data_IF_875355375049
#
_entry.id   IF_875355375049
#
_cell.length_a   1.000
_cell.length_b   1.000
_cell.length_c   1.000
_cell.angle_alpha   90.00
_cell.angle_beta   90.00
_cell.angle_gamma   90.00
#
_symmetry.space_group_name_H-M   'P 1'
#
loop_
_entity.id
_entity.type
_entity.pdbx_description
1 polymer ?
#
# COMPACT_ATOMS: atom_id res chain seq x y z
N UNK A 1 -3.43 -16.03 14.88
CA UNK A 1 -2.19 -16.45 14.29
C UNK A 1 -0.90 -15.06 13.62
N UNK A 2 -0.26 -15.26 13.64
CA UNK A 2 1.02 -14.16 13.20
C UNK A 2 1.80 -15.26 12.21
N UNK A 3 1.46 -14.58 10.98
CA UNK A 3 2.49 -14.98 9.42
C UNK A 3 3.62 -13.76 9.38
N UNK A 4 4.79 -14.63 9.53
CA UNK A 4 6.26 -13.75 9.56
C UNK A 4 7.13 -13.63 8.70
N UNK A 5 7.90 -13.45 8.56
CA UNK A 5 9.25 -13.45 7.05
C UNK A 5 8.51 -13.96 6.08
N UNK A 6 7.91 -13.18 5.31
CA UNK A 6 7.07 -13.42 3.53
C UNK A 6 8.40 -12.80 3.11
N UNK A 7 8.76 -13.28 1.74
CA UNK A 7 9.73 -12.72 0.43
C UNK A 7 9.29 -11.26 0.80
N UNK A 8 10.33 -10.55 0.60
CA UNK A 8 10.93 -8.82 0.18
C UNK A 8 10.14 -8.61 -1.15
N UNK A 9 10.07 -9.62 -2.12
CA UNK A 9 9.68 -9.37 -3.78
C UNK A 9 9.07 -10.70 -4.31
N UNK A 10 8.39 -10.23 -4.82
CA UNK A 10 7.74 -11.01 -6.16
C UNK A 10 8.24 -10.38 -7.30
N UNK A 11 8.57 -11.86 -8.33
CA UNK A 11 8.47 -12.44 -9.53
C UNK A 11 7.65 -11.76 -10.49
N UNK A 12 7.39 -10.70 -11.39
CA UNK A 12 6.24 -10.16 -12.35
C UNK A 12 6.72 -11.25 -13.12
N UNK A 13 5.39 -11.24 -14.21
CA UNK A 13 5.47 -12.61 -15.54
C UNK A 13 6.34 -11.97 -16.45
N UNK A 14 7.34 -10.69 -17.07
CA UNK A 14 8.12 -10.38 -17.53
C UNK A 14 9.12 -10.72 -16.93
N UNK A 15 9.52 -11.28 -15.78
CA UNK A 15 10.77 -11.78 -14.99
C UNK A 15 11.79 -10.66 -14.65
N UNK A 16 10.74 -8.96 -14.28
CA UNK A 16 11.38 -8.10 -13.46
C UNK A 16 10.84 -8.36 -11.87
N UNK A 17 11.45 -7.64 -11.17
CA UNK A 17 11.25 -8.00 -9.66
C UNK A 17 10.13 -6.88 -9.08
N UNK A 18 9.48 -6.61 -8.19
CA UNK A 18 8.24 -6.02 -7.18
C UNK A 18 8.44 -6.28 -6.23
N UNK A 19 7.85 -4.86 -5.25
CA UNK A 19 8.41 -5.51 -3.79
C UNK A 19 6.67 -5.81 -3.60
N UNK A 20 7.16 -7.10 -2.35
CA UNK A 20 5.85 -7.85 -2.61
C UNK A 20 4.72 -6.88 -1.40
N UNK A 21 5.56 -6.11 -0.91
CA UNK A 21 4.67 -5.24 0.05
C UNK A 21 4.78 -3.69 -0.14
N UNK A 22 5.54 -3.19 0.14
CA UNK A 22 6.29 -1.99 0.12
C UNK A 22 7.92 -2.00 0.02
N UNK A 23 8.42 -0.93 -0.67
CA UNK A 23 9.78 -0.59 -1.24
C UNK A 23 10.76 -0.43 0.14
N UNK A 24 10.07 0.17 1.10
CA UNK A 24 10.99 0.37 2.07
C UNK A 24 10.78 -0.78 3.55
N UNK A 25 10.30 -1.68 3.24
CA UNK A 25 10.48 -2.92 4.03
C UNK A 25 11.87 -3.53 4.11
N UNK A 26 12.12 -3.46 5.43
CA UNK A 26 13.29 -4.46 5.92
C UNK A 26 13.82 -5.51 5.84
N UNK A 27 14.65 -5.68 4.37
CA UNK A 27 15.14 -7.40 4.70
C UNK A 27 15.23 -8.18 6.26
N UNK A 28 15.78 -9.52 6.05
CA UNK A 28 16.39 -10.43 7.47
C UNK A 28 17.99 -9.80 7.02
N UNK A 29 18.50 -9.67 7.93
CA UNK A 29 19.90 -9.54 8.32
C UNK A 29 20.53 -10.60 7.40
N UNK A 30 20.68 -11.64 7.58
CA UNK A 30 20.83 -13.13 6.53
C UNK A 30 20.81 -12.90 5.55
N UNK A 31 19.59 -12.19 4.88
CA UNK A 31 19.86 -12.62 3.54
C UNK A 31 19.99 -10.96 2.45
N UNK A 32 20.58 -10.02 3.39
CA UNK A 32 20.94 -8.58 2.65
C UNK A 32 22.13 -9.02 1.94
N UNK A 33 22.61 -10.19 1.89
CA UNK A 33 24.00 -10.00 1.02
C UNK A 33 23.15 -10.94 -0.17
N UNK A 34 22.01 -11.52 -0.36
CA UNK A 34 21.47 -11.96 -1.34
C UNK A 34 20.67 -10.75 -2.43
N UNK A 35 20.51 -9.56 -2.14
CA UNK A 35 19.61 -8.71 -2.56
C UNK A 35 19.86 -8.99 -4.11
N UNK A 36 20.88 -9.13 -4.63
CA UNK A 36 21.36 -8.41 -5.74
C UNK A 36 21.66 -10.07 -6.76
N UNK A 37 22.17 -11.02 -6.03
CA UNK A 37 22.04 -12.52 -6.46
C UNK A 37 21.07 -13.30 -6.25
N UNK A 38 20.21 -13.38 -5.47
CA UNK A 38 19.21 -14.12 -5.50
C UNK A 38 17.86 -13.57 -4.57
N UNK A 39 17.06 -12.50 -5.20
CA UNK A 39 16.00 -11.72 -4.96
C UNK A 39 15.15 -12.35 -4.34
N UNK A 40 14.80 -13.53 -5.13
CA UNK A 40 13.53 -14.43 -4.57
C UNK A 40 13.63 -15.53 -3.06
N UNK A 41 15.17 -15.61 -2.46
CA UNK A 41 15.28 -15.74 -1.13
C UNK A 41 15.59 -14.54 -0.70
N UNK A 42 15.58 -13.59 -0.50
CA UNK A 42 15.08 -12.78 0.60
C UNK A 42 14.20 -12.37 1.67
N UNK A 43 14.00 -12.82 2.70
CA UNK A 43 12.86 -12.29 3.35
C UNK A 43 13.07 -11.23 4.18
N UNK A 44 11.88 -10.68 4.55
CA UNK A 44 11.75 -9.41 5.11
C UNK A 44 10.96 -9.37 6.54
N UNK A 45 11.67 -8.26 7.10
CA UNK A 45 10.70 -8.08 8.87
C UNK A 45 9.14 -7.97 8.18
N UNK A 46 8.21 -8.49 7.79
CA UNK A 46 7.23 -8.02 7.54
C UNK A 46 5.92 -9.04 8.92
N UNK A 47 4.67 -8.71 8.80
CA UNK A 47 4.12 -9.50 9.79
C UNK A 47 2.78 -8.91 9.15
N UNK A 48 1.86 -10.49 9.58
CA UNK A 48 0.74 -10.12 9.11
C UNK A 48 -0.08 -11.03 10.37
N UNK A 49 -1.30 -10.00 11.42
CA UNK A 49 -2.28 -10.73 12.61
C UNK A 49 -3.62 -11.15 11.38
N UNK A 50 -3.66 -12.21 11.60
CA UNK A 50 -4.74 -13.10 11.08
C UNK A 50 -5.33 -13.81 12.02
N UNK A 51 -6.88 -13.70 12.01
CA UNK A 51 -8.01 -13.75 13.29
C UNK A 51 -9.22 -14.47 12.55
N UNK A 52 -9.34 -15.65 12.43
CA UNK A 52 -10.46 -16.93 11.92
C UNK A 52 -10.30 -17.03 10.43
N UNK A 53 -8.93 -16.99 10.07
CA UNK A 53 -8.45 -17.05 8.46
C UNK A 53 -8.54 -16.03 7.62
N UNK A 54 -8.87 -14.67 8.73
CA UNK A 54 -9.15 -13.27 7.87
C UNK A 54 -7.30 -12.61 8.21
N UNK A 55 -6.90 -11.92 7.43
CA UNK A 55 -5.92 -10.90 7.54
C UNK A 55 -6.81 -9.43 8.85
N UNK A 56 -6.33 -9.15 9.52
CA UNK A 56 -6.67 -8.45 10.51
C UNK A 56 -5.94 -7.28 10.71
N UNK A 57 -4.63 -6.97 10.08
CA UNK A 57 -3.81 -6.09 10.83
C UNK A 57 -2.41 -6.88 9.57
N UNK A 58 -1.71 -5.48 9.41
CA UNK A 58 -0.12 -5.75 8.76
C UNK A 58 0.92 -4.89 9.51
N UNK A 59 2.02 -5.48 8.95
CA UNK A 59 2.92 -4.11 9.68
C UNK A 59 4.17 -4.99 8.99
N UNK A 60 5.57 -4.04 8.81
CA UNK A 60 6.65 -3.73 8.77
C UNK A 60 7.74 -2.90 9.58
N UNK A 61 8.80 -3.79 9.95
CA UNK A 61 10.33 -2.63 10.20
C UNK A 61 10.82 -2.23 9.16
N UNK A 62 11.01 -0.88 9.06
CA UNK A 62 10.90 -0.25 8.46
C UNK A 62 12.42 0.03 7.91
N UNK A 63 13.00 -0.05 6.71
CA UNK A 63 14.02 0.32 6.50
C UNK A 63 14.73 1.55 6.15
N UNK A 64 15.95 2.03 7.19
CA UNK A 64 16.44 3.46 7.80
C UNK A 64 17.90 3.43 7.07
N UNK A 65 18.67 2.19 6.63
CA UNK A 65 20.09 2.45 6.10
C UNK A 65 19.89 2.65 4.51
N UNK A 66 20.95 4.03 4.45
CA UNK A 66 20.08 3.90 2.85
C UNK A 66 21.31 3.67 1.74
N UNK A 67 22.21 3.05 2.45
CA UNK A 67 22.71 1.76 1.59
C UNK A 67 22.51 0.91 1.10
N UNK A 68 20.96 0.35 1.86
CA UNK A 68 20.34 -0.82 1.53
C UNK A 68 19.47 -0.37 1.07
N UNK A 69 18.73 0.39 1.12
CA UNK A 69 17.87 0.94 0.27
C UNK A 69 17.87 1.35 -0.71
N UNK A 70 19.48 2.06 -1.19
CA UNK A 70 19.70 1.90 -2.89
C UNK A 70 20.09 0.09 -2.99
N UNK A 71 19.88 -0.49 -2.64
CA UNK A 71 20.41 -1.87 -3.40
C UNK A 71 19.08 -2.26 -3.51
N UNK A 72 17.90 -2.46 -2.91
CA UNK A 72 16.30 -2.61 -2.75
C UNK A 72 15.77 -2.12 -4.21
N UNK A 73 15.85 -0.62 -4.51
CA UNK A 73 15.74 0.12 -5.59
C UNK A 73 16.48 -0.43 -6.72
N UNK A 74 17.84 -0.71 -6.59
CA UNK A 74 18.38 -1.69 -7.74
C UNK A 74 17.66 -2.77 -8.16
N UNK A 75 17.23 -3.38 -6.98
CA UNK A 75 16.30 -5.01 -7.90
C UNK A 75 14.67 -4.52 -8.13
N UNK A 76 14.38 -3.84 -8.01
CA UNK A 76 12.96 -3.30 -8.11
C UNK A 76 13.13 -2.32 -9.72
N UNK A 77 14.56 -2.19 -9.83
CA UNK A 77 14.78 -1.53 -11.19
C UNK A 77 14.45 0.50 -11.09
N UNK A 78 14.38 0.72 -9.74
CA UNK A 78 13.91 2.35 -9.42
C UNK A 78 15.55 2.86 -9.94
N UNK A 79 15.31 4.09 -10.81
CA UNK A 79 17.00 4.39 -10.64
C UNK A 79 16.77 6.01 -9.82
N UNK A 80 17.64 6.33 -9.42
CA UNK A 80 18.07 7.21 -8.66
C UNK A 80 16.91 8.72 -8.74
N UNK A 81 17.25 8.81 -9.89
CA UNK A 81 16.60 9.76 -10.34
C UNK A 81 15.00 9.70 -10.37
N UNK A 82 14.28 8.31 -10.30
CA UNK A 82 13.48 8.71 -10.33
C UNK A 82 12.48 7.97 -8.58
N UNK A 83 13.72 7.88 -8.16
CA UNK A 83 13.31 7.27 -6.32
C UNK A 83 13.41 9.37 -5.61
N UNK A 84 14.44 9.97 -6.40
CA UNK A 84 14.48 11.34 -5.94
C UNK A 84 13.44 11.67 -6.32
N UNK A 85 12.57 11.88 -7.33
CA UNK A 85 11.53 12.23 -7.65
C UNK A 85 10.00 11.87 -6.83
N UNK A 86 10.08 10.62 -6.66
CA UNK A 86 8.83 10.17 -5.41
C UNK A 86 8.93 9.97 -4.36
N UNK A 87 10.09 9.87 -3.85
CA UNK A 87 10.66 9.64 -2.12
C UNK A 87 11.89 10.82 -1.80
N UNK A 88 11.99 11.34 -2.60
CA UNK A 88 13.09 12.64 -2.21
C UNK A 88 13.14 13.11 -0.70
N UNK A 89 12.20 13.80 0.11
CA UNK A 89 11.55 14.46 1.35
C UNK A 89 11.87 13.23 2.38
N UNK A 90 11.45 11.98 2.15
CA UNK A 90 11.92 10.33 2.64
C UNK A 90 12.62 10.48 2.87
N UNK A 91 13.60 10.10 2.04
CA UNK A 91 15.20 10.13 1.76
C UNK A 91 16.19 10.58 1.69
N UNK A 92 15.93 12.04 2.53
CA UNK A 92 16.52 13.05 2.74
C UNK A 92 16.57 12.98 4.61
N UNK A 93 14.98 12.70 5.24
CA UNK A 93 14.44 12.49 6.09
C UNK A 93 15.12 11.46 6.88
N UNK A 94 15.31 10.48 5.99
CA UNK A 94 16.48 8.85 6.50
C UNK A 94 17.57 8.86 6.95
N UNK A 95 18.28 9.76 5.77
CA UNK A 95 19.58 10.06 6.11
C UNK A 95 19.87 11.22 7.17
N UNK A 96 19.03 11.99 7.43
CA UNK A 96 19.15 12.64 8.37
C UNK A 96 19.04 11.84 10.21
N UNK A 97 19.27 10.61 10.12
CA UNK A 97 19.45 9.68 11.38
C UNK A 97 18.12 9.30 11.87
N UNK A 98 17.43 9.12 10.83
CA UNK A 98 16.08 8.21 11.05
C UNK A 98 16.60 6.96 12.19
N UNK A 99 15.94 6.38 13.34
CA UNK A 99 16.07 5.52 14.32
C UNK A 99 15.53 4.21 13.57
N UNK A 100 15.94 3.08 13.89
CA UNK A 100 15.43 1.55 13.34
C UNK A 100 13.51 1.94 14.32
N UNK A 101 12.90 2.37 13.39
CA UNK A 101 11.26 1.96 13.11
C UNK A 101 10.62 1.08 12.35
N UNK A 102 9.21 0.64 12.46
CA UNK A 102 8.21 -0.09 12.61
C UNK A 102 7.44 0.36 12.63
N UNK A 103 6.26 -0.52 12.12
CA UNK A 103 4.41 0.12 12.63
C UNK A 103 3.86 -1.04 12.01
N UNK A 104 2.33 -1.14 12.51
CA UNK A 104 1.62 -2.22 12.32
C UNK A 104 0.20 -1.10 12.07
N UNK A 105 -0.87 -1.45 11.22
CA UNK A 105 -2.12 -1.35 10.96
C UNK A 105 -3.24 -2.38 11.08
N UNK A 106 -3.90 -1.97 11.74
CA UNK A 106 -4.92 -2.43 12.07
C UNK A 106 -6.31 -2.50 10.97
N UNK A 107 -7.02 -3.08 10.05
CA UNK A 107 -8.40 -3.00 9.61
C UNK A 107 -9.77 -3.32 10.30
N UNK A 108 -9.72 -1.79 11.08
CA UNK A 108 -10.68 -1.63 12.15
C UNK A 108 -12.04 -2.23 11.71
N UNK A 109 -12.69 -1.81 10.60
CA UNK A 109 -13.72 -2.76 9.78
C UNK A 109 -14.05 -3.52 10.01
N UNK A 110 -12.71 -4.73 9.35
CA UNK A 110 -13.13 -5.92 9.68
C UNK A 110 -12.57 -6.89 11.10
N UNK A 111 -11.64 -6.17 11.56
CA UNK A 111 -12.17 -6.22 13.19
C UNK A 111 -13.45 -6.08 14.10
N UNK A 112 -14.15 -5.04 13.85
CA UNK A 112 -15.19 -4.96 14.26
C UNK A 112 -16.40 -6.00 13.77
N UNK A 113 -16.19 -6.58 12.33
CA UNK A 113 -17.30 -7.34 11.59
C UNK A 113 -17.07 -8.60 12.08
N UNK A 114 -15.78 -9.48 12.34
CA UNK A 114 -15.12 -10.32 13.33
C UNK A 114 -15.75 -10.30 14.65
N UNK A 115 -15.68 -9.29 15.27
CA UNK A 115 -16.21 -9.35 16.44
C UNK A 115 -17.49 -9.58 17.17
N UNK A 116 -18.42 -8.42 16.56
CA UNK A 116 -19.55 -8.49 16.31
C UNK A 116 -20.62 -9.76 15.96
N UNK A 117 -19.66 -10.26 14.97
CA UNK A 117 -20.17 -11.84 14.05
C UNK A 117 -21.01 -11.33 12.84
N UNK A 118 -20.84 -10.24 12.32
CA UNK A 118 -21.73 -9.96 11.73
C UNK A 118 -21.42 -10.11 9.88
N UNK A 119 -22.35 -10.85 9.10
CA UNK A 119 -22.21 -11.34 7.98
C UNK A 119 -21.37 -10.50 7.06
N UNK A 120 -21.61 -9.29 6.50
CA UNK A 120 -20.90 -8.52 6.30
C UNK A 120 -19.86 -7.36 6.71
N UNK A 121 -18.95 -6.68 6.01
CA UNK A 121 -18.26 -5.48 6.17
C UNK A 121 -19.13 -4.14 6.06
N UNK A 122 -20.16 -4.39 5.09
CA UNK A 122 -21.30 -3.16 5.39
C UNK A 122 -21.91 -3.04 6.72
N UNK A 123 -22.03 -4.04 7.00
CA UNK A 123 -23.04 -4.41 8.61
C UNK A 123 -22.80 -3.69 9.74
N UNK A 124 -20.99 -3.21 9.96
CA UNK A 124 -20.48 -2.51 10.43
C UNK A 124 -20.50 -1.07 10.33
N UNK A 125 -20.46 -0.96 8.91
CA UNK A 125 -20.07 0.95 8.83
C UNK A 125 -21.59 1.25 8.36
N UNK A 126 -21.63 2.59 9.49
CA UNK A 126 -23.55 3.14 9.68
C UNK A 126 -24.07 3.83 8.24
N UNK A 127 -22.87 4.05 7.21
CA UNK A 127 -23.30 4.53 5.93
C UNK A 127 -22.40 3.91 4.29
N UNK A 128 -22.48 2.64 4.41
CA UNK A 128 -21.66 1.41 3.46
C UNK A 128 -21.59 2.15 2.11
N UNK A 129 -20.46 2.41 1.33
CA UNK A 129 -21.05 2.72 0.01
C UNK A 129 -20.76 1.08 -0.85
N UNK A 130 -21.76 0.77 -2.34
CA UNK A 130 -22.12 -0.55 -3.12
C UNK A 130 -20.83 -0.56 -3.52
N UNK A 131 -20.60 -1.92 -4.24
CA UNK A 131 -19.41 -2.44 -5.19
C UNK A 131 -18.93 -1.54 -5.99
N UNK A 132 -19.67 -0.13 -6.27
CA UNK A 132 -19.58 0.68 -7.10
C UNK A 132 -18.97 2.08 -6.36
N UNK A 133 -18.86 2.14 -5.25
CA UNK A 133 -18.36 3.56 -4.45
C UNK A 133 -19.88 4.10 -4.20
N UNK A 134 -20.92 4.13 -4.76
CA UNK A 134 -22.05 4.61 -4.55
C UNK A 134 -22.69 4.52 -3.00
N UNK A 135 -22.95 5.57 -2.46
CA UNK A 135 -23.74 5.79 -1.34
C UNK A 135 -25.13 5.76 -1.93
N UNK A 136 -26.04 5.06 -1.94
CA UNK A 136 -27.27 4.85 -2.02
C UNK A 136 -28.35 5.79 -1.47
N UNK A 137 -27.83 6.17 0.14
CA UNK A 137 -29.15 6.81 1.07
C UNK A 137 -28.72 8.26 0.65
N UNK A 138 -27.21 9.09 0.20
CA UNK A 138 -27.33 10.42 -0.38
C UNK A 138 -26.95 10.72 -1.53
N UNK A 139 -27.18 9.51 -2.49
CA UNK A 139 -26.89 9.57 -4.16
C UNK A 139 -25.70 10.06 -4.32
N UNK A 140 -24.59 9.43 -3.85
CA UNK A 140 -23.45 9.98 -4.05
C UNK A 140 -22.58 8.70 -4.91
N UNK A 141 -21.67 9.38 -5.51
CA UNK A 141 -21.27 10.76 -6.14
C UNK A 141 -22.28 11.30 -6.83
N UNK A 142 -22.23 12.83 -7.28
CA UNK A 142 -23.00 13.54 -7.84
C UNK A 142 -22.17 14.68 -8.85
N UNK A 143 -23.30 14.66 -9.69
CA UNK A 143 -22.44 16.19 -10.62
C UNK A 143 -22.47 17.35 -10.15
N UNK A 144 -21.11 17.96 -9.94
CA UNK A 144 -21.18 19.47 -9.22
C UNK A 144 -21.24 20.60 -10.57
N UNK A 145 -21.22 21.78 -9.84
CA UNK A 145 -21.59 23.05 -10.62
C UNK A 145 -20.42 23.26 -11.43
N UNK A 146 -20.64 24.01 -13.10
CA UNK A 146 -19.09 24.36 -13.62
C UNK A 146 -18.46 25.37 -12.89
N UNK A 147 -19.10 26.10 -12.27
CA UNK A 147 -18.33 27.31 -11.29
C UNK A 147 -17.11 27.21 -9.92
N UNK A 148 -17.41 25.46 -9.65
CA UNK A 148 -17.01 24.95 -8.84
C UNK A 148 -15.31 24.37 -9.27
N UNK A 149 -15.70 23.68 -10.91
CA UNK A 149 -14.57 22.96 -11.64
C UNK A 149 -14.05 24.00 -12.42
N UNK A 150 -14.39 25.02 -12.40
CA UNK A 150 -13.70 26.15 -12.83
C UNK A 150 -12.60 27.25 -11.66
N UNK A 151 -13.04 27.33 -10.52
CA UNK A 151 -12.62 27.63 -9.67
C UNK A 151 -11.07 26.82 -8.91
N UNK A 152 -11.51 25.47 -8.88
CA UNK A 152 -10.56 24.12 -8.96
C UNK A 152 -9.71 24.43 -10.69
N UNK A 153 -9.73 25.17 -11.55
CA UNK A 153 -9.14 24.99 -12.87
C UNK A 153 -8.70 23.86 -13.24
N UNK A 154 -10.28 22.27 -12.96
CA UNK A 154 -10.49 21.21 -13.71
C UNK A 154 -11.45 21.25 -14.74
N UNK A 155 -11.44 19.97 -15.64
CA UNK A 155 -12.51 20.07 -16.22
C UNK A 155 -12.67 18.46 -16.13
N UNK A 156 -14.19 18.18 -16.66
CA UNK A 156 -14.75 16.78 -16.53
C UNK A 156 -14.82 16.24 -17.71
N UNK A 157 -13.80 15.12 -17.76
CA UNK A 157 -13.85 14.52 -19.27
C UNK A 157 -14.90 13.22 -19.21
N UNK A 158 -15.84 13.19 -18.55
CA UNK A 158 -16.74 12.07 -18.59
C UNK A 158 -18.06 12.20 -19.20
N UNK A 159 -18.43 11.52 -20.43
CA UNK A 159 -19.02 11.55 -21.53
C UNK A 159 -20.86 10.86 -20.68
N UNK A 160 -21.71 11.94 -20.93
CA UNK A 160 -23.02 11.20 -20.37
C UNK A 160 -23.59 10.60 -21.74
N UNK A 161 -23.63 9.34 -21.22
CA UNK A 161 -23.89 8.17 -21.99
C UNK A 161 -25.51 8.29 -22.58
N UNK A 162 -25.97 9.26 -21.32
CA UNK A 162 -27.37 9.30 -21.94
C UNK A 162 -28.07 10.57 -22.89
N UNK A 163 -27.62 11.43 -23.40
CA UNK A 163 -27.10 12.66 -24.32
C UNK A 163 -27.27 12.12 -26.17
N UNK A 164 -27.37 10.59 -26.02
CA UNK A 164 -26.90 10.12 -27.12
C UNK A 164 -28.21 9.39 -27.95
N UNK A 165 -29.39 9.47 -27.48
CA UNK A 165 -31.22 9.24 -27.88
C UNK A 165 -31.74 10.34 -27.68
#
# INVERSE_FOLDING_TARGET
>A
LWVVHPPLFEENDDGSWAAAHHAFTRPVDDDVDKLETDPGAVNCYRYDLVLNGFEIGGGSIRLHDPMVQQRVFNVLGIKEQQARDMFGFLLDALRSGAPPHGGIAIGMDRLAMLVSGAPNLRDVIPFPKTNQGIDVMSGAPVKIAQNQLDELRVTSTFEDSSSAE
#
